data_IF_259673311131
#
_entry.id   IF_259673311131
#
_cell.length_a   1.000
_cell.length_b   1.000
_cell.length_c   1.000
_cell.angle_alpha   90.00
_cell.angle_beta   90.00
_cell.angle_gamma   90.00
#
_symmetry.space_group_name_H-M   'P 1'
#
loop_
_entity.id
_entity.type
_entity.pdbx_description
1 polymer ?
#
# COMPACT_ATOMS: atom_id res chain seq x y z
N UNK A 1 -28.16 68.71 35.67
CA UNK A 1 -27.34 67.76 36.72
C UNK A 1 -27.52 66.07 36.68
N UNK A 2 -27.04 65.36 35.32
CA UNK A 2 -25.29 65.21 35.20
C UNK A 2 -24.93 64.80 36.42
N UNK A 3 -24.36 63.41 36.41
CA UNK A 3 -23.38 62.73 35.62
C UNK A 3 -23.39 61.41 36.17
N UNK A 4 -23.44 60.27 35.06
CA UNK A 4 -22.30 59.69 34.67
C UNK A 4 -20.90 58.88 35.28
N UNK A 5 -20.94 57.70 35.78
CA UNK A 5 -20.03 56.36 36.30
C UNK A 5 -19.00 56.45 34.91
N UNK A 6 -17.70 56.71 35.13
CA UNK A 6 -16.69 56.75 34.42
C UNK A 6 -16.00 55.26 34.23
N UNK A 7 -14.94 55.41 33.28
CA UNK A 7 -14.74 53.74 33.00
C UNK A 7 -13.03 53.94 33.56
N UNK A 8 -12.87 52.24 34.10
CA UNK A 8 -11.77 52.01 33.48
C UNK A 8 -10.44 52.19 33.80
N UNK A 9 -9.72 50.78 34.20
CA UNK A 9 -8.23 49.88 33.87
C UNK A 9 -6.59 50.89 34.52
N UNK A 10 -6.10 49.81 34.84
CA UNK A 10 -4.99 48.83 34.51
C UNK A 10 -4.59 47.78 34.91
N UNK A 11 -3.98 46.46 34.44
CA UNK A 11 -3.06 45.78 35.14
C UNK A 11 -1.43 46.01 35.67
N UNK A 12 -0.81 45.23 36.11
CA UNK A 12 0.09 44.93 36.19
C UNK A 12 0.67 43.37 36.48
N UNK A 13 1.57 42.56 35.86
CA UNK A 13 1.82 41.25 35.55
C UNK A 13 3.47 40.94 36.47
N UNK A 14 3.46 40.85 37.89
CA UNK A 14 4.64 40.95 38.45
C UNK A 14 4.45 40.35 39.66
N UNK A 15 3.59 39.31 40.20
CA UNK A 15 3.38 38.42 41.57
C UNK A 15 3.93 36.73 41.54
N UNK A 16 5.53 36.44 40.72
CA UNK A 16 6.59 35.95 41.99
C UNK A 16 5.99 34.91 42.43
N UNK A 17 5.85 33.44 41.88
CA UNK A 17 6.95 32.63 41.92
C UNK A 17 7.71 32.55 43.17
N UNK A 18 7.77 31.42 43.58
CA UNK A 18 9.17 31.43 45.36
C UNK A 18 8.24 31.71 46.38
N UNK A 19 7.34 30.86 47.12
CA UNK A 19 8.24 30.15 48.45
C UNK A 19 7.25 29.88 49.48
N UNK A 20 7.69 28.06 49.41
CA UNK A 20 7.04 27.16 50.75
C UNK A 20 7.19 25.94 50.11
N UNK A 21 8.40 24.94 49.93
CA UNK A 21 8.88 24.21 51.21
C UNK A 21 8.10 23.24 51.40
N UNK A 22 8.28 22.08 50.83
CA UNK A 22 9.56 20.81 51.62
C UNK A 22 8.20 19.65 52.43
N UNK A 23 8.52 18.67 51.65
CA UNK A 23 9.35 17.38 52.54
C UNK A 23 9.70 16.25 51.45
N UNK A 24 11.08 16.26 52.30
CA UNK A 24 12.04 14.68 52.02
C UNK A 24 12.72 15.15 53.41
N UNK A 25 12.96 13.95 53.83
CA UNK A 25 13.84 12.78 53.48
C UNK A 25 13.80 10.95 53.11
N UNK A 26 14.20 10.54 53.03
CA UNK A 26 14.47 8.92 52.90
C UNK A 26 15.62 8.63 54.38
N UNK A 27 15.68 7.34 54.54
CA UNK A 27 16.21 5.87 53.89
C UNK A 27 15.61 4.91 54.59
N UNK A 28 15.57 3.58 53.32
CA UNK A 28 16.62 2.42 53.97
C UNK A 28 15.71 1.30 53.17
N UNK A 29 15.34 0.43 52.48
CA UNK A 29 16.26 -1.73 52.08
C UNK A 29 15.15 -2.15 52.70
N UNK A 30 14.77 -3.50 51.84
CA UNK A 30 15.66 -4.40 50.85
C UNK A 30 14.90 -4.79 50.16
N UNK A 31 14.84 -5.93 48.73
CA UNK A 31 16.08 -7.00 48.69
C UNK A 31 16.17 -6.80 46.73
N UNK A 32 17.06 -6.58 46.58
CA UNK A 32 18.03 -8.07 45.27
C UNK A 32 16.79 -8.51 44.36
N UNK A 33 17.32 -8.29 43.06
CA UNK A 33 18.49 -8.94 42.91
C UNK A 33 18.76 -8.56 41.56
N UNK A 34 20.20 -8.44 41.05
CA UNK A 34 21.16 -8.25 40.07
C UNK A 34 22.61 -8.61 40.44
N UNK A 35 23.21 -9.51 39.71
CA UNK A 35 24.30 -9.31 39.52
C UNK A 35 24.85 -10.41 38.51
N UNK A 36 25.15 -10.56 37.07
CA UNK A 36 25.97 -10.58 36.48
C UNK A 36 26.96 -11.10 36.53
N UNK A 37 27.43 -11.43 35.29
CA UNK A 37 28.93 -11.48 34.63
C UNK A 37 29.78 -11.82 35.22
N UNK A 38 30.57 -13.16 34.91
CA UNK A 38 32.20 -13.50 34.30
C UNK A 38 33.48 -13.70 35.41
N UNK A 39 34.06 -14.52 35.68
CA UNK A 39 35.32 -15.03 35.88
C UNK A 39 35.95 -15.89 35.68
N UNK A 40 37.20 -15.85 35.04
CA UNK A 40 37.78 -17.33 34.99
C UNK A 40 38.69 -17.63 36.04
N UNK A 41 39.28 -19.28 35.81
CA UNK A 41 40.50 -19.36 37.07
C UNK A 41 40.80 -20.74 35.88
N UNK A 42 42.51 -20.82 35.91
CA UNK A 42 43.28 -21.71 35.53
C UNK A 42 43.86 -23.17 37.16
N UNK A 43 44.05 -24.06 36.50
CA UNK A 43 45.37 -25.16 37.18
C UNK A 43 45.12 -25.94 37.98
N UNK A 44 45.78 -27.20 37.53
CA UNK A 44 46.67 -28.56 38.00
C UNK A 44 46.24 -29.80 38.77
N UNK A 45 47.09 -30.88 38.50
CA UNK A 45 47.35 -31.44 38.54
C UNK A 45 46.83 -33.29 37.85
N UNK A 46 46.79 -34.14 38.19
CA UNK A 46 48.29 -35.17 37.99
C UNK A 46 48.36 -35.88 37.32
N UNK A 47 50.04 -36.36 36.85
CA UNK A 47 49.94 -38.04 36.13
C UNK A 47 50.55 -38.16 35.30
N UNK A 48 52.34 -38.74 34.88
CA UNK A 48 53.08 -38.80 34.02
C UNK A 48 53.26 -39.90 33.55
N UNK A 49 54.20 -40.96 33.36
CA UNK A 49 55.11 -40.01 32.68
C UNK A 49 55.84 -40.85 31.31
N UNK A 50 56.69 -40.56 30.65
CA UNK A 50 57.91 -41.19 29.90
C UNK A 50 57.58 -42.06 28.91
N UNK A 51 57.46 -42.30 27.64
CA UNK A 51 58.74 -42.93 26.77
C UNK A 51 59.02 -43.21 25.27
N UNK A 52 60.05 -43.05 24.95
CA UNK A 52 60.74 -42.57 23.53
C UNK A 52 59.95 -43.62 22.41
N UNK A 53 60.72 -43.46 21.37
CA UNK A 53 60.97 -44.27 19.79
C UNK A 53 59.95 -44.59 18.94
N UNK A 54 60.06 -43.73 17.53
CA UNK A 54 61.10 -44.39 16.44
C UNK A 54 60.01 -45.32 16.02
N UNK A 55 59.90 -45.60 14.49
CA UNK A 55 59.48 -46.56 13.67
C UNK A 55 58.27 -47.10 13.57
N UNK A 56 57.63 -47.50 12.27
CA UNK A 56 57.74 -47.36 11.00
C UNK A 56 56.25 -48.72 10.42
N UNK A 57 56.04 -48.18 9.23
CA UNK A 57 54.96 -49.10 8.57
C UNK A 57 53.54 -49.18 8.76
N UNK A 58 53.38 -49.70 7.59
CA UNK A 58 52.13 -50.57 8.00
C UNK A 58 50.54 -49.70 7.30
N UNK A 59 49.77 -50.14 6.09
CA UNK A 59 48.41 -50.18 5.67
C UNK A 59 47.39 -50.50 6.36
N UNK A 60 46.49 -49.82 5.30
CA UNK A 60 45.06 -50.67 6.03
C UNK A 60 44.25 -49.85 6.61
N UNK A 61 43.56 -48.48 6.44
CA UNK A 61 41.92 -48.65 5.67
C UNK A 61 40.93 -48.97 7.31
N UNK A 62 40.79 -47.63 8.03
CA UNK A 62 39.16 -47.90 8.12
C UNK A 62 38.87 -46.44 8.67
N UNK A 63 37.55 -46.35 8.20
CA UNK A 63 36.21 -45.71 8.34
C UNK A 63 36.43 -43.58 8.84
N UNK A 64 36.96 -43.49 8.45
CA UNK A 64 36.59 -41.73 8.14
C UNK A 64 34.75 -41.10 8.15
N UNK A 65 34.87 -41.56 9.24
CA UNK A 65 33.22 -41.20 9.50
C UNK A 65 33.60 -39.59 10.32
N UNK A 66 33.93 -38.50 9.20
CA UNK A 66 33.60 -37.24 9.40
C UNK A 66 32.18 -36.86 9.06
N UNK A 67 31.72 -35.67 10.04
CA UNK A 67 30.58 -35.25 9.91
C UNK A 67 30.66 -34.71 8.57
N UNK A 68 29.71 -35.54 7.58
CA UNK A 68 28.53 -34.65 6.82
C UNK A 68 28.00 -33.39 6.61
N UNK A 69 28.90 -32.47 6.17
CA UNK A 69 28.25 -30.92 6.34
C UNK A 69 27.12 -31.39 4.91
N UNK A 70 25.79 -31.81 5.56
CA UNK A 70 24.43 -31.97 5.24
C UNK A 70 24.16 -30.10 4.32
N UNK A 71 24.46 -30.04 3.16
CA UNK A 71 24.26 -29.41 2.23
C UNK A 71 22.81 -29.15 2.02
N UNK A 72 21.96 -28.53 3.62
CA UNK A 72 21.02 -28.11 3.72
C UNK A 72 20.21 -27.02 2.10
N UNK A 73 20.34 -27.68 0.95
CA UNK A 73 19.20 -27.25 -0.50
C UNK A 73 17.94 -26.42 0.48
N UNK A 74 18.19 -24.98 0.10
CA UNK A 74 16.59 -24.45 0.34
C UNK A 74 15.63 -25.16 -0.43
N UNK A 75 15.00 -25.86 0.16
CA UNK A 75 13.16 -26.80 -0.41
C UNK A 75 13.32 -25.70 -0.85
N UNK A 76 12.98 -25.35 -2.26
CA UNK A 76 12.56 -24.05 -3.15
C UNK A 76 10.90 -23.99 -2.50
N UNK A 77 10.48 -22.95 -1.82
CA UNK A 77 8.74 -22.55 -1.31
C UNK A 77 8.21 -22.98 -2.71
N UNK A 78 7.44 -24.06 -3.13
CA UNK A 78 6.25 -24.46 -4.17
C UNK A 78 5.26 -22.87 -3.95
N UNK A 79 5.56 -21.40 -4.24
CA UNK A 79 4.69 -20.70 -4.16
C UNK A 79 3.53 -21.14 -4.99
N UNK A 80 2.36 -21.36 -3.87
CA UNK A 80 1.02 -22.04 -4.37
C UNK A 80 0.19 -20.87 -4.45
N UNK A 81 0.06 -20.87 -6.09
CA UNK A 81 -0.88 -19.66 -6.59
C UNK A 81 -1.92 -20.16 -6.22
N UNK A 82 -2.19 -19.53 -4.85
CA UNK A 82 -3.95 -19.41 -4.59
C UNK A 82 -4.72 -18.59 -5.60
N UNK A 83 -5.05 -19.50 -7.01
CA UNK A 83 -5.47 -18.15 -7.45
C UNK A 83 -6.95 -18.32 -7.22
N UNK A 84 -7.81 -16.85 -6.28
CA UNK A 84 -8.92 -16.55 -5.36
C UNK A 84 -9.81 -16.64 -7.00
N UNK A 85 -10.42 -18.06 -7.34
CA UNK A 85 -11.56 -17.48 -8.20
C UNK A 85 -12.80 -16.74 -8.00
N UNK A 86 -13.21 -15.83 -8.33
CA UNK A 86 -13.99 -14.74 -8.09
C UNK A 86 -15.23 -15.13 -8.17
N UNK A 87 -16.34 -15.55 -7.12
CA UNK A 87 -17.20 -16.42 -7.50
C UNK A 87 -17.92 -15.63 -7.75
N UNK A 88 -19.07 -16.07 -8.87
CA UNK A 88 -19.95 -15.49 -9.27
C UNK A 88 -21.12 -14.46 -7.97
N UNK A 89 -21.22 -15.22 -7.09
CA UNK A 89 -21.72 -14.79 -5.82
C UNK A 89 -21.74 -13.37 -5.51
N UNK A 90 -20.27 -13.27 -5.48
CA UNK A 90 -19.63 -12.36 -5.23
C UNK A 90 -19.79 -11.12 -5.87
N UNK A 91 -20.04 -11.49 -7.03
CA UNK A 91 -20.37 -10.54 -8.51
C UNK A 91 -21.92 -10.10 -8.52
N UNK A 92 -22.95 -10.96 -8.03
CA UNK A 92 -24.29 -10.28 -7.81
C UNK A 92 -24.71 -9.79 -6.60
N UNK A 93 -24.05 -10.41 -5.19
CA UNK A 93 -23.91 -9.30 -4.01
C UNK A 93 -23.53 -8.06 -3.74
N UNK A 94 -22.44 -8.00 -4.71
CA UNK A 94 -21.81 -6.84 -4.84
C UNK A 94 -22.91 -5.14 -4.90
N UNK A 95 -23.79 -5.25 -5.55
CA UNK A 95 -24.87 -4.65 -6.58
C UNK A 95 -25.81 -4.16 -5.53
N UNK A 96 -26.49 -5.14 -5.15
CA UNK A 96 -27.29 -5.52 -3.52
C UNK A 96 -26.81 -4.60 -2.28
N UNK A 97 -25.57 -4.99 -2.44
CA UNK A 97 -24.89 -3.78 -0.80
C UNK A 97 -24.73 -2.54 -1.18
N UNK A 98 -24.01 -2.37 -2.34
CA UNK A 98 -24.43 -0.90 -2.86
C UNK A 98 -25.26 -0.16 -2.86
N UNK A 99 -26.51 -1.00 -3.41
CA UNK A 99 -28.27 0.09 -3.28
C UNK A 99 -28.61 -0.19 -1.85
N UNK A 100 -28.24 -1.17 -1.06
CA UNK A 100 -28.25 -1.38 0.23
C UNK A 100 -27.47 -0.15 1.21
N UNK A 101 -26.62 0.25 0.62
CA UNK A 101 -26.31 1.49 0.84
C UNK A 101 -26.45 2.88 0.88
N UNK A 102 -26.62 2.36 -0.36
CA UNK A 102 -27.19 4.32 -1.03
C UNK A 102 -28.74 3.89 0.14
N UNK A 103 -29.58 3.43 -0.15
CA UNK A 103 -30.67 3.40 0.56
C UNK A 103 -30.96 3.47 1.87
N UNK A 104 -29.68 2.75 2.94
CA UNK A 104 -29.18 3.91 4.23
C UNK A 104 -29.26 5.05 4.36
N UNK A 105 -27.96 5.50 3.01
CA UNK A 105 -27.65 6.87 3.41
C UNK A 105 -28.90 8.06 3.06
N UNK A 106 -29.74 7.65 1.80
CA UNK A 106 -30.89 7.82 1.60
C UNK A 106 -31.60 8.25 2.93
N UNK A 107 -32.51 7.05 3.85
CA UNK A 107 -33.10 7.06 5.07
C UNK A 107 -31.89 7.87 6.06
N UNK A 108 -31.15 8.11 5.86
CA UNK A 108 -30.31 8.58 6.83
C UNK A 108 -30.24 10.38 6.60
N UNK A 109 -29.97 10.32 5.35
CA UNK A 109 -29.88 12.07 5.12
C UNK A 109 -31.61 12.41 5.08
N UNK A 110 -33.03 11.87 5.16
CA UNK A 110 -34.47 12.50 5.11
C UNK A 110 -34.62 11.97 7.05
N UNK A 111 -33.74 11.43 7.56
CA UNK A 111 -34.15 11.28 8.87
C UNK A 111 -33.41 12.23 9.70
N UNK A 112 -32.26 12.55 9.36
CA UNK A 112 -30.97 14.03 10.00
C UNK A 112 -31.60 14.58 9.95
N UNK A 113 -32.19 15.86 11.14
CA UNK A 113 -32.01 17.28 11.36
C UNK A 113 -31.17 17.68 11.04
N UNK A 114 -30.88 18.37 9.51
CA UNK A 114 -29.72 18.79 9.00
C UNK A 114 -30.01 20.39 9.32
N UNK A 115 -28.93 20.68 10.21
CA UNK A 115 -28.97 22.55 10.01
C UNK A 115 -28.63 22.95 9.24
N UNK A 116 -28.76 24.11 9.01
CA UNK A 116 -28.25 25.50 7.77
C UNK A 116 -26.81 24.93 7.14
N UNK A 117 -25.62 24.76 7.95
CA UNK A 117 -24.39 24.06 7.43
C UNK A 117 -24.35 23.35 7.02
N UNK A 118 -25.07 22.05 7.38
CA UNK A 118 -25.21 20.59 6.55
C UNK A 118 -25.60 20.85 5.45
N UNK A 119 -26.85 21.54 5.45
CA UNK A 119 -27.84 21.90 4.60
C UNK A 119 -26.97 22.26 3.18
N UNK A 120 -26.12 23.42 3.68
CA UNK A 120 -25.34 23.96 2.42
C UNK A 120 -24.37 23.66 2.42
N UNK A 121 -23.53 22.84 2.53
CA UNK A 121 -22.56 21.75 2.50
C UNK A 121 -23.11 20.43 1.39
N UNK A 122 -24.50 19.99 1.33
CA UNK A 122 -24.86 18.84 0.80
C UNK A 122 -25.66 19.35 -0.17
N UNK A 123 -26.25 20.58 -0.31
CA UNK A 123 -27.19 21.40 -1.20
C UNK A 123 -26.93 21.84 -2.24
N UNK A 124 -27.38 22.40 -2.84
CA UNK A 124 -27.10 23.51 -4.46
C UNK A 124 -26.21 23.09 -5.68
N UNK A 125 -26.11 21.17 -5.44
CA UNK A 125 -25.68 20.48 -6.54
C UNK A 125 -24.24 20.62 -6.44
N UNK A 126 -23.77 20.58 -4.62
CA UNK A 126 -22.22 20.74 -4.41
C UNK A 126 -22.00 19.13 -4.44
N UNK A 127 -22.98 18.09 -4.19
CA UNK A 127 -22.67 16.58 -3.54
C UNK A 127 -22.34 16.15 -5.51
N UNK A 128 -23.11 16.71 -6.53
CA UNK A 128 -23.23 16.12 -7.74
C UNK A 128 -22.07 16.42 -8.43
N UNK A 129 -21.52 17.75 -8.05
CA UNK A 129 -20.23 18.49 -8.14
C UNK A 129 -19.14 17.41 -8.24
N UNK A 130 -19.11 17.12 -6.78
CA UNK A 130 -18.09 16.47 -6.18
C UNK A 130 -18.00 14.95 -6.49
N UNK A 131 -18.83 14.49 -6.75
CA UNK A 131 -19.02 13.13 -7.35
C UNK A 131 -18.31 13.23 -8.79
N UNK A 132 -18.72 14.01 -10.05
CA UNK A 132 -18.14 14.37 -10.92
C UNK A 132 -17.45 15.14 -11.07
N UNK A 133 -16.74 15.56 -10.06
CA UNK A 133 -14.75 15.83 -9.85
C UNK A 133 -13.98 14.63 -9.45
N UNK A 134 -14.91 13.53 -8.74
CA UNK A 134 -14.26 12.47 -7.89
C UNK A 134 -13.72 11.73 -9.43
N UNK A 135 -14.71 11.32 -9.82
CA UNK A 135 -15.10 10.07 -11.01
C UNK A 135 -14.15 10.83 -11.95
N UNK A 136 -13.55 12.40 -12.62
CA UNK A 136 -13.30 12.86 -13.95
C UNK A 136 -11.55 12.52 -13.45
N UNK A 137 -11.35 12.74 -11.90
CA UNK A 137 -9.34 12.80 -11.60
C UNK A 137 -9.71 11.26 -11.54
N UNK A 138 -10.57 10.40 -11.09
CA UNK A 138 -9.82 8.92 -10.99
C UNK A 138 -10.12 8.44 -12.49
N UNK A 139 -10.70 8.44 -13.57
CA UNK A 139 -10.79 8.48 -14.93
C UNK A 139 -9.22 8.91 -15.48
N UNK A 140 -9.34 10.53 -15.27
CA UNK A 140 -8.39 10.92 -16.21
C UNK A 140 -6.83 10.28 -15.50
N UNK A 141 -6.76 10.26 -14.25
CA UNK A 141 -5.54 9.65 -13.89
C UNK A 141 -5.30 7.95 -14.33
N UNK A 142 -6.16 7.07 -14.03
CA UNK A 142 -6.46 5.23 -14.92
C UNK A 142 -5.85 5.65 -15.51
N UNK A 143 -6.36 6.53 -16.48
CA UNK A 143 -5.97 6.41 -18.13
C UNK A 143 -4.53 6.78 -18.77
N UNK A 144 -3.85 7.71 -17.90
CA UNK A 144 -2.34 8.28 -17.88
C UNK A 144 -1.77 7.10 -17.04
N UNK A 145 -2.18 6.41 -16.02
CA UNK A 145 -1.57 5.07 -15.47
C UNK A 145 -1.22 3.89 -16.58
N UNK A 146 -2.30 3.83 -16.95
CA UNK A 146 -2.07 2.88 -17.78
C UNK A 146 -1.15 2.78 -19.19
N UNK A 147 -1.36 4.11 -19.81
CA UNK A 147 -0.41 4.67 -20.73
C UNK A 147 1.35 4.47 -20.34
N UNK A 148 1.43 4.41 -19.12
CA UNK A 148 2.37 4.95 -18.74
C UNK A 148 2.91 3.52 -18.12
N UNK A 149 2.47 2.85 -17.26
CA UNK A 149 3.03 1.86 -16.55
C UNK A 149 2.76 0.49 -17.22
N UNK A 150 1.80 0.03 -18.03
CA UNK A 150 2.10 -1.01 -19.19
C UNK A 150 3.28 -0.96 -20.28
N UNK A 151 3.49 0.00 -21.00
CA UNK A 151 4.65 -0.07 -21.54
C UNK A 151 6.24 0.16 -21.08
N UNK A 152 5.47 0.69 -20.21
CA UNK A 152 6.64 0.49 -19.21
C UNK A 152 7.82 -0.60 -18.33
N UNK A 153 6.21 -1.04 -17.88
CA UNK A 153 6.53 -2.73 -17.89
C UNK A 153 6.60 -3.72 -18.61
N UNK A 154 6.41 -3.84 -19.91
CA UNK A 154 7.12 -4.32 -21.16
C UNK A 154 8.13 -3.92 -21.60
N UNK A 155 9.11 -2.40 -21.34
CA UNK A 155 9.84 -2.39 -22.07
C UNK A 155 11.41 -2.75 -20.56
N UNK A 156 10.65 -2.68 -19.62
CA UNK A 156 11.65 -3.17 -18.52
C UNK A 156 11.82 -4.48 -18.47
N UNK A 157 10.95 -5.56 -19.01
CA UNK A 157 10.98 -6.63 -19.14
C UNK A 157 12.10 -7.39 -20.47
N UNK A 158 12.22 -6.48 -21.72
CA UNK A 158 13.05 -6.57 -22.57
C UNK A 158 14.42 -6.72 -22.42
N UNK A 159 15.30 -7.26 -23.31
CA UNK A 159 16.44 -7.86 -23.42
C UNK A 159 17.31 -6.51 -22.83
N UNK A 160 16.83 -5.42 -23.46
CA UNK A 160 17.94 -4.09 -22.92
C UNK A 160 18.07 -3.87 -21.54
N UNK A 161 16.38 -3.61 -21.05
CA UNK A 161 16.46 -3.25 -19.62
C UNK A 161 16.08 -4.41 -18.49
N UNK A 162 15.81 -5.97 -18.96
CA UNK A 162 15.93 -6.86 -18.40
C UNK A 162 16.78 -6.56 -16.74
N UNK A 163 18.01 -6.27 -16.52
CA UNK A 163 18.46 -5.94 -15.52
C UNK A 163 17.82 -4.71 -14.55
N UNK A 164 17.23 -3.64 -15.42
CA UNK A 164 16.70 -2.55 -14.49
C UNK A 164 15.45 -3.07 -13.86
N UNK A 165 14.74 -3.72 -14.02
CA UNK A 165 13.23 -4.26 -13.64
C UNK A 165 13.29 -5.02 -12.11
N UNK A 166 14.60 -5.21 -11.51
CA UNK A 166 14.46 -5.76 -10.30
C UNK A 166 14.34 -4.28 -9.24
N UNK A 167 15.05 -3.24 -8.82
CA UNK A 167 15.50 -2.22 -9.38
C UNK A 167 13.83 -1.68 -9.55
N UNK A 168 13.28 -1.45 -10.24
CA UNK A 168 11.64 -0.55 -10.56
C UNK A 168 11.04 -1.29 -9.83
N UNK A 169 10.98 -3.31 -9.26
CA UNK A 169 10.16 -3.46 -8.57
C UNK A 169 10.45 -3.27 -7.33
N UNK A 170 11.44 -2.87 -6.96
CA UNK A 170 11.99 -2.24 -5.25
C UNK A 170 11.41 -1.04 -5.12
N UNK A 171 11.76 0.01 -6.04
CA UNK A 171 11.06 1.14 -6.30
C UNK A 171 9.75 1.09 -5.91
N UNK A 172 8.99 0.32 -7.09
CA UNK A 172 7.65 0.36 -7.16
C UNK A 172 6.81 -0.07 -5.02
N UNK A 173 7.72 -1.17 -4.73
CA UNK A 173 7.00 -1.28 -3.39
C UNK A 173 7.32 -0.67 -2.26
N UNK A 174 8.52 -0.12 -2.69
CA UNK A 174 8.93 0.97 -1.65
C UNK A 174 7.89 2.19 -1.58
N UNK A 175 7.70 2.80 -2.78
CA UNK A 175 6.97 4.14 -3.14
C UNK A 175 5.05 3.53 -3.08
N UNK A 176 4.72 2.12 -2.88
CA UNK A 176 3.84 1.77 -2.04
C UNK A 176 3.82 1.67 -0.52
N UNK A 177 5.05 1.94 -0.03
CA UNK A 177 4.63 1.85 1.50
C UNK A 177 4.62 3.37 2.26
N UNK A 178 5.23 4.23 0.69
CA UNK A 178 5.29 5.41 1.66
C UNK A 178 3.87 6.24 1.57
N UNK A 179 3.90 7.08 2.55
CA UNK A 179 2.25 8.00 3.10
C UNK A 179 2.46 8.88 2.01
N UNK A 180 0.81 8.30 1.11
CA UNK A 180 0.53 8.89 0.07
C UNK A 180 0.10 10.67 0.29
N UNK A 181 -0.37 10.55 1.90
CA UNK A 181 -0.62 12.09 1.98
C UNK A 181 0.67 13.08 2.18
N UNK A 182 1.90 12.70 2.42
CA UNK A 182 3.20 13.10 2.42
C UNK A 182 3.68 13.00 0.99
N UNK A 183 3.53 12.52 0.00
CA UNK A 183 3.74 12.61 -1.40
C UNK A 183 3.10 13.69 -1.88
N UNK A 184 1.59 13.82 -1.48
CA UNK A 184 0.77 15.00 -1.96
C UNK A 184 0.99 16.09 -1.62
N UNK A 185 1.45 16.41 -0.50
CA UNK A 185 1.87 17.72 0.67
C UNK A 185 3.45 18.16 -0.56
N UNK A 186 4.47 17.28 -0.57
CA UNK A 186 5.48 17.50 -0.98
C UNK A 186 5.14 18.27 -2.83
N UNK A 187 4.29 17.32 -3.27
CA UNK A 187 4.05 18.00 -4.77
C UNK A 187 3.12 19.42 -4.43
N UNK A 188 2.49 19.75 -3.18
CA UNK A 188 1.90 20.85 -3.29
C UNK A 188 3.09 21.80 -2.76
N UNK A 189 3.68 21.16 -2.37
CA UNK A 189 4.90 22.78 -2.40
C UNK A 189 5.58 22.80 -3.48
N UNK A 190 6.13 22.04 -3.95
CA UNK A 190 6.74 22.03 -5.46
C UNK A 190 5.74 22.88 -6.39
N UNK A 191 4.88 22.06 -6.81
CA UNK A 191 3.74 22.03 -7.70
C UNK A 191 2.72 23.49 -7.64
N UNK A 192 2.74 23.85 -6.71
CA UNK A 192 1.63 24.31 -6.41
C UNK A 192 0.38 24.06 -5.77
N UNK A 193 -0.81 25.20 -5.84
CA UNK A 193 -2.27 24.04 -5.24
C UNK A 193 -3.08 24.35 -6.83
N UNK A 194 -4.07 22.86 -6.17
CA UNK A 194 -5.07 23.11 -7.57
C UNK A 194 -5.17 21.27 -7.92
N UNK A 195 -5.68 21.31 -9.49
CA UNK A 195 -6.08 19.75 -9.70
C UNK A 195 -4.86 19.35 -10.23
N UNK A 196 -3.99 20.10 -10.63
CA UNK A 196 -2.66 19.27 -11.63
C UNK A 196 -1.72 18.62 -10.51
N UNK A 197 -1.43 19.23 -9.56
CA UNK A 197 -0.58 18.94 -8.74
C UNK A 197 -1.35 17.48 -7.93
N UNK A 198 -2.85 17.16 -7.56
CA UNK A 198 -3.02 16.33 -6.85
C UNK A 198 -3.45 15.37 -8.24
N UNK A 199 -3.82 15.48 -8.91
CA UNK A 199 -3.69 14.57 -10.41
C UNK A 199 -2.14 13.60 -10.17
N UNK A 200 -0.87 14.29 -10.51
CA UNK A 200 0.19 14.19 -10.81
C UNK A 200 0.33 13.06 -9.52
N UNK A 201 0.26 13.40 -8.37
CA UNK A 201 0.18 12.55 -6.95
C UNK A 201 -0.14 11.25 -6.88
N UNK A 202 -1.70 11.68 -7.34
CA UNK A 202 -2.28 10.34 -7.60
C UNK A 202 -2.04 9.29 -8.98
N UNK A 203 -1.20 9.81 -9.82
CA UNK A 203 -0.83 9.27 -11.03
C UNK A 203 -0.09 8.26 -10.56
N UNK A 204 1.35 9.22 -9.98
CA UNK A 204 2.58 8.39 -9.44
C UNK A 204 2.32 7.27 -8.42
N UNK A 205 1.29 7.05 -7.62
CA UNK A 205 0.64 6.00 -6.71
C UNK A 205 0.45 4.94 -7.23
N UNK A 206 -0.50 4.93 -8.33
CA UNK A 206 -1.10 4.21 -8.58
C UNK A 206 -0.27 3.51 -10.12
N UNK A 207 0.32 4.02 -10.98
CA UNK A 207 1.37 3.18 -11.56
C UNK A 207 1.77 2.41 -11.21
N UNK A 208 1.97 2.07 -9.54
CA UNK A 208 3.29 1.32 -9.36
C UNK A 208 2.80 -0.18 -8.88
N UNK A 209 1.55 -0.16 -8.77
CA UNK A 209 0.91 -1.22 -8.69
C UNK A 209 0.42 -2.34 -10.14
N UNK A 210 0.35 -1.33 -11.53
CA UNK A 210 0.27 -1.68 -12.56
C UNK A 210 1.53 -2.00 -13.29
N UNK A 211 2.13 -1.32 -12.70
CA UNK A 211 3.87 -1.54 -13.14
C UNK A 211 4.42 -2.94 -12.94
N UNK A 212 4.30 -3.06 -11.28
CA UNK A 212 4.91 -4.18 -10.53
C UNK A 212 4.16 -5.41 -11.51
N UNK A 213 2.65 -5.53 -11.59
CA UNK A 213 2.11 -6.79 -12.11
C UNK A 213 2.54 -6.91 -13.50
N UNK A 214 2.42 -6.52 -14.07
CA UNK A 214 3.12 -6.14 -15.78
C UNK A 214 4.82 -6.73 -15.53
N UNK A 215 5.02 -6.47 -14.71
CA UNK A 215 6.53 -7.07 -14.70
C UNK A 215 6.69 -8.28 -14.26
N UNK A 216 5.60 -8.66 -13.52
CA UNK A 216 5.40 -10.00 -12.91
C UNK A 216 5.00 -10.86 -13.80
N UNK A 217 3.52 -10.33 -14.59
CA UNK A 217 2.79 -11.44 -15.49
C UNK A 217 4.11 -11.67 -16.58
N UNK A 218 4.50 -10.64 -17.40
CA UNK A 218 5.32 -10.99 -18.22
C UNK A 218 6.66 -12.33 -17.92
N UNK A 219 7.10 -11.82 -16.85
CA UNK A 219 8.29 -12.92 -15.93
C UNK A 219 7.59 -14.73 -16.08
N UNK A 220 6.53 -14.21 -15.19
CA UNK A 220 5.89 -15.84 -15.11
C UNK A 220 5.70 -16.53 -16.25
N UNK A 221 5.92 -16.10 -17.46
CA UNK A 221 5.59 -16.53 -18.85
C UNK A 221 6.71 -17.64 -18.77
N UNK A 222 6.55 -19.27 -18.75
CA UNK A 222 7.99 -20.16 -19.08
C UNK A 222 8.72 -19.91 -20.47
N UNK A 223 9.80 -19.80 -20.04
CA UNK A 223 11.31 -19.99 -21.14
C UNK A 223 10.87 -20.98 -22.23
N UNK A 224 10.78 -22.29 -21.93
CA UNK A 224 10.35 -22.96 -22.78
C UNK A 224 9.42 -22.62 -24.08
N UNK A 225 8.01 -22.48 -23.50
CA UNK A 225 7.28 -21.82 -24.31
C UNK A 225 7.23 -20.40 -25.36
N UNK A 226 8.52 -19.83 -24.94
CA UNK A 226 8.98 -18.94 -25.56
C UNK A 226 10.42 -19.01 -26.53
N UNK A 227 10.84 -20.19 -26.37
CA UNK A 227 11.78 -20.93 -27.04
C UNK A 227 11.25 -21.27 -28.13
N UNK A 228 10.31 -22.10 -28.22
CA UNK A 228 9.40 -22.56 -29.02
C UNK A 228 8.79 -22.00 -30.19
N UNK A 229 8.16 -20.69 -29.70
CA UNK A 229 7.57 -19.48 -30.54
C UNK A 229 8.80 -18.86 -31.10
N UNK A 230 9.81 -19.02 -30.36
CA UNK A 230 11.24 -18.38 -31.22
C UNK A 230 11.72 -19.77 -32.74
N UNK A 231 11.37 -20.76 -32.32
CA UNK A 231 11.87 -21.87 -32.94
C UNK A 231 10.90 -21.75 -34.10
N UNK A 232 9.83 -21.55 -34.10
CA UNK A 232 9.00 -21.84 -34.98
C UNK A 232 8.93 -20.28 -36.50
N UNK A 233 9.92 -19.75 -35.64
CA UNK A 233 10.27 -18.32 -37.01
C UNK A 233 9.21 -16.75 -36.38
N UNK A 234 8.96 -16.83 -35.29
CA UNK A 234 8.26 -15.38 -34.47
C UNK A 234 9.32 -14.57 -34.53
N UNK A 235 8.71 -13.74 -34.79
CA UNK A 235 9.40 -12.14 -34.33
C UNK A 235 9.20 -11.89 -32.89
N UNK A 236 10.57 -11.10 -32.35
CA UNK A 236 9.96 -11.13 -30.82
C UNK A 236 8.87 -10.08 -30.45
N UNK A 237 8.31 -8.98 -31.28
CA UNK A 237 7.17 -8.55 -31.75
C UNK A 237 6.10 -9.47 -31.91
N UNK A 238 6.31 -9.96 -32.69
CA UNK A 238 4.72 -11.48 -32.84
C UNK A 238 4.90 -12.11 -31.52
N UNK A 239 6.23 -12.81 -30.83
CA UNK A 239 5.89 -13.54 -29.63
C UNK A 239 5.45 -12.50 -28.30
N UNK A 240 5.56 -11.33 -28.38
CA UNK A 240 5.16 -10.53 -27.67
C UNK A 240 3.86 -10.45 -27.57
N UNK A 241 3.12 -10.05 -28.46
CA UNK A 241 1.89 -9.90 -28.99
C UNK A 241 0.99 -10.76 -29.01
N UNK A 242 1.15 -12.12 -29.61
CA UNK A 242 0.49 -13.41 -29.83
C UNK A 242 0.89 -14.49 -28.43
N UNK A 243 1.78 -14.17 -27.64
CA UNK A 243 2.42 -15.37 -26.56
C UNK A 243 2.69 -14.53 -25.46
N UNK A 244 3.27 -13.73 -25.28
CA UNK A 244 3.78 -12.95 -23.55
C UNK A 244 2.48 -12.35 -22.99
N UNK A 245 1.88 -11.66 -24.08
CA UNK A 245 0.83 -10.61 -23.75
C UNK A 245 -0.17 -11.10 -23.02
N UNK A 246 -0.93 -12.03 -24.01
CA UNK A 246 -2.14 -12.63 -23.52
C UNK A 246 -1.94 -13.38 -22.15
N UNK A 247 -1.10 -14.49 -22.44
CA UNK A 247 -0.38 -15.03 -20.94
C UNK A 247 -0.26 -14.21 -19.57
N UNK A 248 0.49 -12.66 -19.96
CA UNK A 248 0.28 -12.06 -18.76
C UNK A 248 -0.82 -11.14 -18.60
N UNK A 249 -1.85 -11.40 -19.10
CA UNK A 249 -3.30 -10.39 -19.31
C UNK A 249 -3.73 -10.46 -17.61
N UNK A 250 -4.07 -11.75 -17.22
CA UNK A 250 -4.88 -11.90 -16.24
C UNK A 250 -4.09 -11.31 -14.80
N UNK A 251 -2.32 -11.19 -14.91
CA UNK A 251 -1.71 -10.43 -13.57
C UNK A 251 -1.82 -9.13 -13.72
N UNK A 252 -1.88 -8.23 -15.06
CA UNK A 252 -2.05 -6.82 -15.81
C UNK A 252 -3.14 -6.64 -15.31
N UNK A 253 -4.02 -7.38 -15.14
CA UNK A 253 -5.70 -6.66 -14.74
C UNK A 253 -5.86 -6.69 -13.41
N UNK A 254 -5.16 -7.52 -12.34
CA UNK A 254 -4.99 -7.59 -11.30
C UNK A 254 -4.26 -6.58 -10.76
N UNK A 255 -3.22 -5.89 -11.62
CA UNK A 255 -2.47 -4.83 -11.63
C UNK A 255 -3.51 -3.67 -11.03
N UNK A 256 -4.51 -3.75 -12.58
CA UNK A 256 -5.08 -2.69 -12.94
C UNK A 256 -6.47 -2.12 -11.61
N UNK A 257 -7.01 -3.73 -11.40
CA UNK A 257 -8.10 -3.55 -10.14
C UNK A 257 -7.51 -2.88 -9.08
N UNK A 258 -5.81 -3.26 -8.62
CA UNK A 258 -5.65 -2.83 -7.30
C UNK A 258 -5.19 -1.05 -7.75
N UNK A 259 -4.72 -1.30 -8.96
CA UNK A 259 -4.94 0.61 -8.98
C UNK A 259 -5.64 1.71 -9.41
N UNK A 260 -7.02 1.04 -9.61
CA UNK A 260 -8.41 1.34 -9.60
C UNK A 260 -8.70 2.15 -8.02
N UNK A 261 -8.82 0.88 -6.95
CA UNK A 261 -9.07 0.97 -5.88
C UNK A 261 -8.03 1.64 -5.08
N UNK A 262 -6.80 1.98 -5.25
CA UNK A 262 -6.45 2.53 -4.86
C UNK A 262 -6.51 4.35 -5.30
N UNK A 263 -6.60 4.33 -6.78
CA UNK A 263 -6.65 5.76 -7.19
C UNK A 263 -8.02 6.30 -6.72
N UNK A 264 -9.36 5.75 -6.32
CA UNK A 264 -10.19 6.41 -5.90
C UNK A 264 -10.15 6.65 -4.05
N UNK A 265 -9.36 6.32 -3.79
CA UNK A 265 -8.88 6.29 -2.24
C UNK A 265 -7.89 7.83 -1.98
N UNK A 266 -7.11 7.46 -3.20
CA UNK A 266 -5.66 8.42 -3.11
C UNK A 266 -6.52 10.11 -3.78
N UNK A 267 -7.52 10.11 -4.08
CA UNK A 267 -8.22 11.05 -5.12
C UNK A 267 -8.91 11.58 -3.75
N UNK A 268 -9.42 11.03 -3.00
CA UNK A 268 -10.15 10.85 -1.90
C UNK A 268 -8.93 12.41 -0.96
N UNK A 269 -7.71 11.61 -0.84
CA UNK A 269 -7.16 12.79 -0.31
C UNK A 269 -6.10 14.26 -1.36
N UNK A 270 -7.04 14.65 -2.48
CA UNK A 270 -6.74 15.32 -3.09
C UNK A 270 -7.60 16.38 -2.66
N UNK A 271 -8.45 16.73 -2.12
CA UNK A 271 -9.08 17.46 -0.93
C UNK A 271 -7.68 19.03 -0.54
N UNK A 272 -6.96 18.05 -0.06
CA UNK A 272 -6.13 18.81 1.02
C UNK A 272 -4.79 19.44 0.20
N UNK A 273 -4.69 19.38 -1.31
CA UNK A 273 -3.90 19.74 -2.50
C UNK A 273 -4.48 20.50 -3.28
N UNK A 274 -5.77 20.61 -2.89
CA UNK A 274 -7.03 21.71 -3.61
C UNK A 274 -7.30 20.72 -5.40
N UNK A 275 -7.69 19.61 -5.35
CA UNK A 275 -7.96 18.95 -6.42
C UNK A 275 -9.57 18.35 -6.22
N UNK A 276 -10.42 18.86 -5.28
CA UNK A 276 -11.95 18.37 -5.12
C UNK A 276 -11.66 17.36 -4.39
N UNK A 277 -13.18 16.52 -5.22
CA UNK A 277 -14.24 15.77 -5.52
C UNK A 277 -14.60 15.45 -4.38
N UNK A 278 -14.62 13.84 -3.57
CA UNK A 278 -15.63 14.06 -2.53
C UNK A 278 -14.79 14.08 -1.01
N UNK A 279 -13.15 13.62 -1.39
CA UNK A 279 -12.52 14.03 -0.03
C UNK A 279 -13.42 15.49 0.54
N UNK A 280 -13.74 16.69 -0.27
CA UNK A 280 -14.09 17.84 0.23
C UNK A 280 -15.33 17.97 0.91
N UNK A 281 -16.06 17.01 0.49
CA UNK A 281 -17.81 16.83 1.63
C UNK A 281 -16.87 15.84 3.13
N UNK A 282 -16.18 14.78 2.99
CA UNK A 282 -15.39 14.72 4.08
C UNK A 282 -15.07 15.68 4.93
N UNK A 283 -13.74 16.14 4.33
CA UNK A 283 -12.78 17.52 5.03
C UNK A 283 -14.07 18.37 5.73
N UNK A 284 -14.76 19.26 4.82
CA UNK A 284 -16.09 19.44 5.33
C UNK A 284 -16.51 19.10 6.59
N UNK A 285 -17.30 18.11 6.91
CA UNK A 285 -17.43 17.43 7.82
C UNK A 285 -17.43 17.66 8.84
N UNK A 286 -15.58 16.92 8.93
CA UNK A 286 -14.56 17.50 9.71
C UNK A 286 -14.35 18.90 10.74
N UNK A 287 -14.22 19.38 9.66
CA UNK A 287 -13.46 20.85 10.13
C UNK A 287 -15.02 21.53 10.86
N UNK A 288 -15.87 21.22 9.94
CA UNK A 288 -17.40 21.92 10.80
C UNK A 288 -18.00 21.01 11.85
N UNK A 289 -17.51 20.17 12.22
CA UNK A 289 -17.52 19.21 13.58
C UNK A 289 -19.37 18.48 12.93
N UNK A 290 -19.72 18.04 11.68
CA UNK A 290 -20.94 17.91 11.87
C UNK A 290 -20.81 16.45 11.27
N UNK A 291 -21.20 15.66 11.97
CA UNK A 291 -21.22 14.31 11.78
C UNK A 291 -22.11 13.68 10.63
N UNK A 292 -23.33 14.32 10.51
CA UNK A 292 -24.06 14.14 9.67
C UNK A 292 -23.57 13.89 7.80
N UNK A 293 -23.07 15.55 7.58
CA UNK A 293 -22.28 15.53 6.25
C UNK A 293 -20.94 14.84 5.98
N UNK A 294 -19.93 14.50 7.01
CA UNK A 294 -19.36 13.77 6.78
C UNK A 294 -19.64 12.16 6.93
N UNK A 295 -20.26 11.61 7.02
CA UNK A 295 -21.08 10.30 7.08
C UNK A 295 -21.53 9.90 5.63
N UNK A 296 -22.19 11.23 4.97
CA UNK A 296 -22.54 11.35 3.89
C UNK A 296 -21.82 11.10 2.89
N UNK A 297 -20.72 12.30 2.92
CA UNK A 297 -19.50 11.85 2.32
C UNK A 297 -18.68 10.75 1.86
N UNK A 298 -18.22 10.38 3.20
CA UNK A 298 -17.61 8.74 3.62
C UNK A 298 -18.64 7.42 2.84
N UNK A 299 -19.78 7.64 3.22
CA UNK A 299 -20.40 6.48 2.39
C UNK A 299 -20.53 6.71 0.96
N UNK A 300 -20.75 7.85 0.24
CA UNK A 300 -20.60 8.16 -1.05
C UNK A 300 -19.12 7.40 -1.66
N UNK A 301 -18.23 8.03 -1.03
CA UNK A 301 -16.88 7.75 -1.62
C UNK A 301 -16.19 6.35 -1.02
N UNK A 302 -17.28 5.49 -0.61
CA UNK A 302 -17.31 4.22 -0.09
C UNK A 302 -18.07 3.23 -0.98
N UNK A 303 -18.80 3.85 -1.26
CA UNK A 303 -19.81 3.50 -2.70
C UNK A 303 -18.97 3.66 -4.05
N UNK A 304 -18.52 4.99 -4.04
CA UNK A 304 -18.10 4.90 -5.68
C UNK A 304 -16.70 3.88 -5.72
N UNK A 305 -15.95 3.91 -4.86
CA UNK A 305 -14.90 2.66 -4.92
C UNK A 305 -15.51 1.53 -4.85
N UNK A 306 -16.55 0.76 -4.11
CA UNK A 306 -16.65 -0.48 -4.65
C UNK A 306 -17.48 -0.79 -6.05
N UNK A 307 -18.02 0.12 -6.27
CA UNK A 307 -18.74 0.07 -8.03
C UNK A 307 -17.37 0.30 -9.15
N UNK A 308 -16.13 1.16 -8.38
CA UNK A 308 -15.23 0.70 -9.43
C UNK A 308 -14.59 -0.34 -9.59
N UNK A 309 -14.13 -0.95 -8.21
CA UNK A 309 -13.97 -2.43 -7.96
C UNK A 309 -14.63 -3.48 -8.62
N UNK A 310 -15.97 -3.23 -8.29
CA UNK A 310 -16.98 -4.12 -9.04
C UNK A 310 -16.86 -3.96 -10.70
N UNK A 311 -16.42 -2.66 -11.51
CA UNK A 311 -16.71 -2.86 -12.44
C UNK A 311 -15.35 -3.41 -13.48
N UNK A 312 -14.27 -3.07 -12.22
CA UNK A 312 -12.59 -3.55 -12.60
C UNK A 312 -12.88 -4.88 -12.56
N UNK A 313 -13.72 -5.73 -12.14
CA UNK A 313 -13.80 -7.76 -11.68
C UNK A 313 -14.62 -7.65 -12.91
N UNK A 314 -15.38 -6.87 -13.37
CA UNK A 314 -16.02 -7.30 -14.24
C UNK A 314 -15.88 -7.63 -15.67
N UNK A 315 -14.98 -6.32 -15.78
CA UNK A 315 -13.66 -6.08 -17.18
C UNK A 315 -12.91 -7.48 -17.05
N UNK A 316 -12.34 -7.45 -15.75
CA UNK A 316 -11.60 -8.40 -15.76
C UNK A 316 -11.92 -10.25 -16.37
N UNK A 317 -13.37 -10.09 -15.49
CA UNK A 317 -14.22 -11.42 -16.15
C UNK A 317 -13.83 -11.54 -17.70
N UNK A 318 -14.09 -10.63 -18.26
CA UNK A 318 -14.70 -10.49 -19.61
C UNK A 318 -13.58 -10.27 -20.35
N UNK A 319 -12.26 -9.94 -20.35
CA UNK A 319 -11.16 -9.61 -20.62
C UNK A 319 -9.90 -10.70 -20.68
N UNK A 320 -10.05 -11.55 -19.62
CA UNK A 320 -9.82 -12.94 -19.54
C UNK A 320 -9.65 -14.00 -20.63
N UNK A 321 -8.82 -14.61 -21.05
CA UNK A 321 -8.60 -15.22 -22.34
C UNK A 321 -9.51 -16.29 -21.67
N UNK A 322 -10.20 -16.98 -22.66
CA UNK A 322 -11.33 -18.19 -22.36
C UNK A 322 -10.38 -19.62 -22.81
N UNK A 323 -8.74 -19.82 -22.76
CA UNK A 323 -8.13 -20.65 -22.66
C UNK A 323 -7.13 -21.52 -22.17
N UNK A 324 -7.48 -20.94 -20.37
CA UNK A 324 -6.81 -21.18 -19.54
C UNK A 324 -7.15 -22.02 -18.28
N UNK A 325 -8.75 -22.92 -18.77
CA UNK A 325 -9.64 -23.58 -18.21
C UNK A 325 -9.40 -24.83 -18.38
N UNK A 326 -7.61 -25.08 -18.51
CA UNK A 326 -7.27 -26.44 -17.94
C UNK A 326 -8.26 -27.23 -16.60
N UNK A 327 -9.87 -28.04 -17.70
CA UNK A 327 -10.16 -29.00 -16.59
C UNK A 327 -9.87 -29.73 -16.13
N UNK A 328 -9.42 -29.85 -14.65
CA UNK A 328 -9.44 -30.39 -13.79
C UNK A 328 -10.06 -30.87 -12.71
#
# INVERSE_FOLDING_TARGET
MSEQDPRRRPRDPAEDRETARGHDPAPERLARTATRYDRPHRARGDGGPQDDGREDDGRDGREDDGPRDEHDAPRGGRVERASRRISWRELTFLPFVLALALLGTWIYYDTATLDVIARNSLGGGNIWLRVRQHIQLTVISTFFVLIIAIPLGILLTRQRLRKAAPVAVAFANIGQATPALGLLALLVIWLGTGEFPALVGIIIYAILPVLSNTIAGLRANDPTLLEAARGIGMSPLMVLGKVELPLAVPLILSGVRTALVLNVGTATLATFGGGGGLGDIITAGITNQRMSVLVIGSILTIVLALLVDWLASLAELLLRPRGLEVSS
#
